data_IF_003191020117
#
_entry.id   IF_003191020117
#
_cell.length_a   1.000
_cell.length_b   1.000
_cell.length_c   1.000
_cell.angle_alpha   90.00
_cell.angle_beta   90.00
_cell.angle_gamma   90.00
#
_symmetry.space_group_name_H-M   'P 1'
#
loop_
_entity.id
_entity.type
_entity.pdbx_description
1 polymer ?
#
# COMPACT_ATOMS: atom_id res chain seq x y z
N UNK A 1 -3.18 15.95 -0.41
CA UNK A 1 -2.56 14.45 -0.30
C UNK A 1 -2.52 14.09 0.99
N UNK A 2 -3.22 13.25 1.54
CA UNK A 2 -3.12 12.50 2.89
C UNK A 2 -1.91 12.16 3.26
N UNK A 3 -0.81 12.44 2.75
CA UNK A 3 0.36 11.86 3.23
C UNK A 3 1.41 13.13 3.81
N UNK A 4 1.61 12.84 5.05
CA UNK A 4 2.65 13.64 5.66
C UNK A 4 4.04 12.79 5.48
N UNK A 5 5.32 13.43 4.81
CA UNK A 5 7.06 12.86 4.78
C UNK A 5 7.24 13.32 5.66
N UNK A 6 8.51 12.37 6.01
CA UNK A 6 9.64 12.47 6.92
C UNK A 6 10.33 13.48 5.98
N UNK A 7 11.22 14.55 6.99
CA UNK A 7 12.08 15.75 6.71
C UNK A 7 12.76 15.46 5.33
N UNK A 8 13.73 14.44 5.51
CA UNK A 8 14.52 13.72 5.09
C UNK A 8 14.58 13.26 3.56
N UNK A 9 13.17 12.91 3.10
CA UNK A 9 12.77 12.50 1.83
C UNK A 9 13.33 12.69 0.81
N UNK A 10 13.29 13.94 0.76
CA UNK A 10 13.97 14.50 -1.19
C UNK A 10 15.32 14.50 -1.36
N UNK A 11 15.86 14.69 0.34
CA UNK A 11 17.75 14.85 0.02
C UNK A 11 17.94 12.84 0.01
N UNK A 12 17.14 12.50 0.88
CA UNK A 12 17.67 11.26 0.41
C UNK A 12 17.17 10.04 -0.53
N UNK A 13 16.20 10.74 -1.09
CA UNK A 13 15.93 10.12 -2.30
C UNK A 13 16.79 10.70 -3.38
N UNK A 14 17.57 11.86 -3.88
CA UNK A 14 18.14 12.32 -4.27
C UNK A 14 19.83 12.11 -3.94
N UNK A 15 20.19 11.11 -2.57
CA UNK A 15 21.51 10.57 -2.19
C UNK A 15 21.37 8.76 -3.27
N UNK A 16 20.05 8.35 -3.10
CA UNK A 16 20.34 7.15 -3.61
C UNK A 16 20.91 6.58 -4.37
N UNK A 17 21.16 5.36 -4.55
CA UNK A 17 22.21 5.16 -5.17
C UNK A 17 21.78 5.38 -7.18
N UNK A 18 22.67 6.00 -7.54
CA UNK A 18 21.91 6.17 -8.93
C UNK A 18 21.65 4.86 -9.71
N UNK A 19 22.05 3.58 -9.45
CA UNK A 19 22.02 2.50 -10.22
C UNK A 19 20.58 1.67 -9.88
N UNK A 20 19.60 2.70 -8.85
CA UNK A 20 18.64 2.37 -8.56
C UNK A 20 17.65 2.84 -9.21
N UNK A 21 17.95 4.44 -10.09
CA UNK A 21 17.09 5.07 -10.63
C UNK A 21 17.36 4.56 -12.18
N UNK A 22 18.66 4.35 -12.36
CA UNK A 22 19.10 3.88 -13.96
C UNK A 22 18.28 2.32 -14.31
N UNK A 23 17.82 1.64 -13.34
CA UNK A 23 16.81 0.69 -13.90
C UNK A 23 15.40 1.03 -14.64
N UNK A 24 15.47 0.45 -15.87
CA UNK A 24 14.18 0.77 -16.65
C UNK A 24 12.70 0.27 -15.74
N UNK A 25 12.91 -1.06 -15.28
CA UNK A 25 11.68 -2.09 -14.98
C UNK A 25 11.82 -1.86 -13.19
N UNK A 26 12.26 -0.87 -12.57
CA UNK A 26 12.23 -1.15 -11.08
C UNK A 26 10.73 -0.88 -10.53
N UNK A 27 10.70 -1.64 -9.33
CA UNK A 27 9.46 -1.38 -8.61
C UNK A 27 9.79 -0.51 -7.07
N UNK A 28 9.77 1.17 -6.45
CA UNK A 28 10.65 1.26 -5.41
C UNK A 28 9.63 1.58 -4.46
N UNK A 29 9.18 0.78 -3.62
CA UNK A 29 8.43 1.20 -2.28
C UNK A 29 8.54 2.36 -1.07
N UNK A 30 7.87 3.29 -1.51
CA UNK A 30 7.72 4.29 -0.18
C UNK A 30 6.95 3.53 1.01
N UNK A 31 7.87 3.09 1.95
CA UNK A 31 7.12 2.61 3.30
C UNK A 31 5.92 3.68 4.08
N UNK A 32 4.76 3.66 3.79
CA UNK A 32 3.68 4.42 4.40
C UNK A 32 2.90 3.71 6.00
N UNK A 33 3.24 4.36 6.82
CA UNK A 33 2.48 3.92 8.03
C UNK A 33 0.87 4.84 8.62
N UNK A 34 0.25 4.88 9.74
CA UNK A 34 -0.70 4.74 9.74
C UNK A 34 -0.91 5.56 11.11
N UNK A 35 -1.41 6.92 11.07
CA UNK A 35 -1.62 7.60 12.21
C UNK A 35 -2.99 6.25 13.36
N UNK A 36 -3.09 6.37 14.33
CA UNK A 36 -4.32 5.64 15.08
C UNK A 36 -5.28 6.25 15.69
N UNK A 37 -6.40 6.21 16.12
CA UNK A 37 -7.42 6.84 16.70
C UNK A 37 -6.83 7.54 18.16
N UNK A 38 -6.02 6.59 18.84
CA UNK A 38 -5.07 7.61 20.14
C UNK A 38 -4.32 9.09 19.58
N UNK A 39 -3.60 9.02 18.26
CA UNK A 39 -2.98 10.28 17.76
C UNK A 39 -3.86 11.20 17.26
N UNK A 40 -5.07 10.97 16.56
CA UNK A 40 -6.10 11.83 15.58
C UNK A 40 -7.50 11.03 16.06
N UNK A 41 -8.48 11.96 17.25
CA UNK A 41 -9.63 11.25 17.07
C UNK A 41 -10.76 12.03 16.26
N UNK A 42 -10.82 11.49 15.12
CA UNK A 42 -11.94 11.70 13.88
C UNK A 42 -13.21 12.41 14.32
N UNK A 43 -14.11 12.21 15.79
CA UNK A 43 -14.82 12.31 15.97
C UNK A 43 -14.64 13.71 16.80
N UNK A 44 -13.36 14.07 17.59
CA UNK A 44 -13.19 15.71 17.66
C UNK A 44 -12.68 16.51 17.01
N UNK A 45 -12.11 16.22 15.44
CA UNK A 45 -11.26 16.85 14.61
C UNK A 45 -13.02 17.08 13.05
N UNK A 46 -13.46 16.05 12.84
CA UNK A 46 -14.58 16.61 12.35
C UNK A 46 -15.08 15.81 10.69
N UNK A 47 -13.88 17.71 10.34
CA UNK A 47 -13.82 17.56 9.06
C UNK A 47 -12.14 17.11 8.70
N UNK A 48 -12.76 16.98 7.43
CA UNK A 48 -11.24 16.43 6.34
C UNK A 48 -10.04 17.52 6.78
N UNK A 49 -10.55 18.32 6.60
CA UNK A 49 -8.70 19.36 6.33
C UNK A 49 -8.70 19.52 7.89
N UNK A 50 -9.69 19.34 9.00
CA UNK A 50 -8.85 20.22 10.00
C UNK A 50 -8.47 18.96 10.74
N UNK A 51 -8.61 17.41 10.05
CA UNK A 51 -8.15 16.57 11.21
C UNK A 51 -7.07 16.14 10.44
N UNK A 52 -6.56 16.55 9.04
CA UNK A 52 -5.33 16.49 7.86
C UNK A 52 -4.13 17.58 8.78
N UNK A 53 -4.70 18.38 9.31
CA UNK A 53 -3.79 19.56 10.09
C UNK A 53 -3.51 19.14 10.91
N UNK A 54 -4.07 18.49 12.25
CA UNK A 54 -4.16 18.00 13.76
C UNK A 54 -3.14 16.20 12.94
N UNK A 55 -3.32 15.91 12.00
CA UNK A 55 -2.32 14.80 11.38
C UNK A 55 -0.96 15.16 11.29
N UNK A 56 -0.51 16.32 10.73
CA UNK A 56 0.39 16.91 10.12
C UNK A 56 1.28 17.30 11.54
N UNK A 57 0.62 18.24 12.74
CA UNK A 57 1.12 18.60 14.02
C UNK A 57 1.74 17.47 14.64
N UNK A 58 1.18 15.60 14.58
CA UNK A 58 1.45 14.68 15.26
C UNK A 58 2.32 13.58 14.65
N UNK A 59 2.39 14.04 13.38
CA UNK A 59 3.09 13.27 12.70
C UNK A 59 4.68 13.05 12.78
N UNK A 60 5.34 12.19 12.84
CA UNK A 60 6.46 11.90 12.88
C UNK A 60 7.42 12.26 11.96
N UNK A 61 8.10 12.99 11.80
CA UNK A 61 9.24 13.76 10.57
C UNK A 61 10.21 12.78 10.80
N UNK A 62 10.84 12.20 12.18
CA UNK A 62 12.28 11.74 11.77
C UNK A 62 11.62 9.58 12.50
N UNK A 63 12.59 9.21 11.88
CA UNK A 63 12.74 7.56 12.03
C UNK A 63 12.78 7.49 13.90
N UNK A 64 13.41 8.57 14.96
CA UNK A 64 13.31 8.11 16.21
C UNK A 64 12.06 8.54 16.46
N UNK A 65 11.38 9.27 15.99
CA UNK A 65 10.14 10.02 16.59
C UNK A 65 9.42 8.71 16.26
N UNK A 66 9.13 8.13 15.15
CA UNK A 66 8.74 7.18 14.38
C UNK A 66 8.24 6.06 14.97
N UNK A 67 9.84 5.51 16.02
CA UNK A 67 10.20 4.61 16.70
C UNK A 67 9.02 4.64 17.82
N UNK A 68 8.93 5.95 18.24
CA UNK A 68 8.40 6.34 19.31
C UNK A 68 6.74 6.33 19.17
N UNK A 69 6.33 6.91 18.10
CA UNK A 69 4.50 6.67 17.76
C UNK A 69 4.68 5.54 17.55
N UNK A 70 5.34 4.45 17.13
CA UNK A 70 5.05 3.21 17.26
C UNK A 70 4.39 2.65 18.51
N UNK A 71 5.66 2.61 19.45
CA UNK A 71 5.98 2.25 20.62
C UNK A 71 4.56 2.74 21.49
N UNK A 72 4.30 3.73 21.40
CA UNK A 72 3.36 4.39 21.99
C UNK A 72 1.93 3.87 21.64
N UNK A 73 2.02 3.28 20.15
CA UNK A 73 0.32 3.37 19.31
C UNK A 73 -0.25 4.13 19.08
N UNK A 74 0.44 5.00 18.69
CA UNK A 74 -0.11 6.09 18.16
C UNK A 74 0.20 5.91 16.38
N UNK A 75 1.07 5.39 16.02
CA UNK A 75 1.63 4.42 14.84
C UNK A 75 1.44 3.24 14.42
N UNK A 76 0.69 2.95 13.21
CA UNK A 76 0.54 1.48 12.88
C UNK A 76 1.18 1.20 11.77
N UNK A 77 1.61 -0.10 11.46
CA UNK A 77 2.49 -0.92 10.42
C UNK A 77 1.48 -1.06 9.66
N UNK A 78 0.27 -1.15 9.87
CA UNK A 78 -0.94 -1.67 8.83
C UNK A 78 -2.01 -0.72 8.88
N UNK A 79 -2.62 -0.97 8.25
CA UNK A 79 -4.02 -0.21 7.87
C UNK A 79 -5.26 -0.93 8.59
N UNK A 80 -5.35 -0.70 10.25
CA UNK A 80 -6.28 -1.53 10.74
C UNK A 80 -6.59 -2.76 10.62
N UNK A 81 -4.99 -3.29 10.60
CA UNK A 81 -5.03 -5.00 10.01
C UNK A 81 -5.48 -5.54 8.70
N UNK A 82 -5.55 -4.68 7.69
CA UNK A 82 -5.75 -4.57 6.57
C UNK A 82 -4.21 -5.14 5.53
N UNK A 83 -4.62 -6.64 5.41
CA UNK A 83 -2.98 -7.08 4.48
C UNK A 83 -2.39 -6.09 3.64
N UNK A 84 -3.19 -5.56 2.65
CA UNK A 84 -3.01 -5.00 1.78
C UNK A 84 -2.06 -3.90 1.86
N UNK A 85 -1.96 -3.62 3.11
CA UNK A 85 -0.93 -2.42 3.22
C UNK A 85 0.60 -3.29 4.11
N UNK A 86 0.65 -3.92 4.12
CA UNK A 86 1.58 -4.40 5.14
C UNK A 86 3.24 -5.11 4.46
N UNK A 87 3.95 -3.69 3.88
CA UNK A 87 5.19 -3.76 3.18
C UNK A 87 6.61 -4.26 4.09
N UNK A 88 6.01 -3.23 5.23
CA UNK A 88 7.21 -3.52 6.17
C UNK A 88 6.79 -4.21 7.71
N UNK A 89 8.30 -4.38 8.27
CA UNK A 89 7.48 -4.89 9.72
C UNK A 89 8.74 -3.76 10.76
N UNK A 90 8.75 -4.79 11.78
CA UNK A 90 9.04 -3.78 13.10
C UNK A 90 10.70 -3.86 12.98
N UNK A 91 11.23 -5.01 12.20
CA UNK A 91 12.61 -4.83 11.74
C UNK A 91 13.02 -3.33 10.59
N UNK A 92 12.27 -3.43 10.08
CA UNK A 92 12.80 -2.20 9.06
C UNK A 92 12.33 -0.94 9.98
N UNK A 93 11.66 -0.64 11.30
CA UNK A 93 11.93 0.61 11.67
C UNK A 93 13.03 0.96 12.03
N UNK A 94 14.40 0.05 12.07
CA UNK A 94 15.70 0.53 12.52
C UNK A 94 15.96 1.47 11.98
N UNK A 95 15.55 1.59 10.19
CA UNK A 95 15.95 2.10 9.24
C UNK A 95 17.01 2.06 8.93
N UNK A 96 18.30 2.37 7.97
CA UNK A 96 19.42 1.75 7.20
C UNK A 96 19.61 2.55 5.70
N UNK A 97 20.51 2.80 5.70
CA UNK A 97 21.42 3.54 4.44
C UNK A 97 20.77 3.43 3.13
N UNK A 98 20.52 2.03 2.50
CA UNK A 98 20.54 1.63 1.38
C UNK A 98 18.54 0.85 1.15
N UNK A 99 18.26 0.78 0.06
CA UNK A 99 16.88 0.53 -0.19
C UNK A 99 17.60 -1.03 0.32
N UNK A 100 15.99 -1.82 0.58
CA UNK A 100 16.04 -3.58 0.15
C UNK A 100 15.38 -4.09 -0.71
N UNK A 101 16.06 -4.89 -1.30
CA UNK A 101 15.61 -5.97 -2.16
C UNK A 101 14.05 -6.00 -1.53
N UNK A 102 13.11 -6.49 -2.20
CA UNK A 102 11.90 -6.64 -2.13
C UNK A 102 11.47 -8.28 -3.43
N UNK A 103 11.92 -9.45 -2.63
CA UNK A 103 11.65 -10.80 -3.69
C UNK A 103 9.97 -11.17 -3.95
N UNK A 104 9.40 -10.91 -3.40
CA UNK A 104 8.09 -11.79 -3.13
C UNK A 104 6.75 -10.69 -2.61
N UNK A 105 6.08 -10.50 -2.80
CA UNK A 105 4.70 -9.46 -1.71
C UNK A 105 4.22 -10.64 -0.96
N UNK A 106 3.43 -10.13 0.27
CA UNK A 106 2.71 -10.75 1.56
C UNK A 106 1.53 -11.09 1.24
N UNK A 107 0.45 -10.35 0.62
CA UNK A 107 -0.70 -10.83 -0.33
C UNK A 107 -0.57 -10.59 -1.54
N UNK A 108 -1.98 -11.09 -2.29
CA UNK A 108 -2.29 -10.56 -3.31
C UNK A 108 -3.46 -9.15 -3.15
N UNK A 109 -3.30 -8.50 -3.88
CA UNK A 109 -4.17 -7.25 -3.99
C UNK A 109 -3.60 -6.20 -2.98
N UNK A 110 -2.42 -6.30 -3.00
CA UNK A 110 -1.45 -5.17 -2.37
C UNK A 110 -1.52 -3.66 -2.98
N UNK A 111 -1.43 -2.94 -1.89
CA UNK A 111 -1.78 -1.25 -2.73
C UNK A 111 -0.85 -0.46 -2.60
N UNK A 112 0.61 -0.71 -2.72
CA UNK A 112 1.96 0.29 -2.51
C UNK A 112 1.52 1.66 -2.89
N UNK A 113 2.50 2.66 -2.00
CA UNK A 113 2.76 3.37 -2.99
C UNK A 113 4.10 3.42 -3.47
N UNK A 114 4.36 3.38 -4.78
CA UNK A 114 5.75 3.47 -5.38
C UNK A 114 6.14 4.48 -6.39
N UNK A 115 7.66 4.10 -6.18
CA UNK A 115 8.37 5.51 -6.97
C UNK A 115 8.64 4.30 -8.48
N UNK A 116 8.57 4.97 -9.47
CA UNK A 116 8.79 4.08 -10.98
C UNK A 116 9.09 5.65 -11.13
N UNK A 117 10.48 4.57 -12.44
CA UNK A 117 11.00 5.18 -13.76
C UNK A 117 9.96 5.57 -14.79
N UNK A 118 9.90 6.62 -14.88
CA UNK A 118 9.17 7.21 -16.37
C UNK A 118 10.01 6.70 -17.63
N UNK A 119 9.25 5.39 -17.86
CA UNK A 119 9.19 4.79 -19.32
C UNK A 119 8.31 4.88 -20.35
N UNK A 120 8.81 4.01 -21.70
CA UNK A 120 7.45 4.06 -22.60
C UNK A 120 6.86 2.50 -22.13
N UNK A 121 7.21 1.48 -22.01
CA UNK A 121 6.50 0.70 -21.48
C UNK A 121 6.36 0.02 -19.78
N UNK A 122 6.08 1.43 -18.91
CA UNK A 122 5.73 1.78 -17.16
C UNK A 122 4.31 1.63 -17.61
N UNK A 123 4.13 0.55 -16.79
CA UNK A 123 2.18 0.47 -16.99
C UNK A 123 1.95 1.65 -16.70
N UNK A 124 0.43 2.09 -17.47
CA UNK A 124 -0.40 3.35 -16.96
C UNK A 124 -1.91 2.99 -16.42
N UNK A 125 -2.23 3.67 -15.23
CA UNK A 125 -3.63 2.97 -15.13
C UNK A 125 -4.44 2.66 -15.73
N UNK A 126 -5.45 1.85 -15.86
CA UNK A 126 -6.68 1.36 -16.91
C UNK A 126 -7.31 1.95 -16.20
N UNK A 127 -8.51 3.19 -16.90
CA UNK A 127 -9.84 3.85 -16.73
C UNK A 127 -11.03 2.97 -15.90
N UNK A 128 -10.85 1.58 -16.45
CA UNK A 128 -11.71 0.56 -16.49
C UNK A 128 -11.83 0.02 -14.86
N UNK A 129 -10.80 0.04 -14.44
CA UNK A 129 -10.87 0.13 -13.22
C UNK A 129 -10.81 1.44 -11.77
N UNK A 130 -11.43 2.27 -12.09
CA UNK A 130 -11.92 3.59 -11.53
C UNK A 130 -12.28 3.83 -10.15
N UNK A 131 -12.60 2.60 -9.42
CA UNK A 131 -13.16 2.85 -8.63
C UNK A 131 -12.54 2.44 -6.82
N UNK A 132 -13.21 2.91 -6.04
CA UNK A 132 -12.38 3.03 -4.34
C UNK A 132 -11.14 1.87 -3.98
N UNK A 133 -9.65 1.74 -5.06
CA UNK A 133 -9.14 0.90 -4.67
C UNK A 133 -8.41 -0.33 -5.73
N UNK A 134 -9.23 -0.32 -6.40
CA UNK A 134 -9.37 -1.30 -7.85
C UNK A 134 -8.40 -0.97 -8.71
N UNK A 135 -8.23 0.69 -9.30
CA UNK A 135 -7.19 1.32 -9.99
C UNK A 135 -5.48 0.81 -9.29
N UNK A 136 -5.67 1.05 -8.08
CA UNK A 136 -4.49 0.78 -7.16
C UNK A 136 -3.96 -0.75 -7.11
N UNK A 137 -4.93 -1.27 -6.89
CA UNK A 137 -4.71 -3.20 -6.93
C UNK A 137 -4.17 -3.76 -8.18
N UNK A 138 -5.13 -3.32 -9.16
CA UNK A 138 -5.07 -3.67 -10.90
C UNK A 138 -3.68 -3.27 -11.13
N UNK A 139 -2.71 -1.89 -11.09
CA UNK A 139 -1.66 -1.19 -11.07
C UNK A 139 -0.87 -1.73 -10.52
N UNK A 140 -0.62 -2.52 -9.32
CA UNK A 140 0.65 -2.99 -8.50
C UNK A 140 0.53 -4.11 -8.78
N UNK A 141 -0.64 -5.15 -9.22
CA UNK A 141 -1.00 -6.37 -9.86
C UNK A 141 -0.26 -5.83 -11.22
N UNK A 142 -0.33 -5.37 -12.42
CA UNK A 142 -0.08 -5.09 -13.71
C UNK A 142 1.88 -5.02 -13.45
N UNK A 143 2.35 -4.16 -12.34
CA UNK A 143 3.58 -4.12 -11.76
C UNK A 143 4.54 -5.27 -11.59
N UNK A 144 3.63 -6.35 -11.13
CA UNK A 144 4.19 -7.70 -10.89
C UNK A 144 4.62 -8.26 -12.05
N UNK A 145 4.21 -8.24 -12.95
CA UNK A 145 4.15 -8.89 -13.89
C UNK A 145 5.23 -8.14 -15.10
N UNK A 146 5.26 -7.25 -14.68
CA UNK A 146 6.41 -5.58 -15.76
C UNK A 146 7.88 -5.56 -15.46
N UNK A 147 7.98 -5.44 -14.04
CA UNK A 147 9.09 -5.15 -13.40
C UNK A 147 9.84 -6.54 -13.28
N UNK A 148 10.86 -6.46 -13.26
CA UNK A 148 12.06 -7.30 -13.27
C UNK A 148 13.09 -7.28 -11.40
N UNK A 149 12.81 -5.85 -10.56
CA UNK A 149 12.96 -5.74 -9.55
C UNK A 149 12.06 -4.66 -8.42
N UNK A 150 12.33 -5.19 -7.39
CA UNK A 150 11.05 -4.55 -6.35
C UNK A 150 12.61 -4.15 -4.82
N UNK A 151 12.46 -2.83 -4.70
CA UNK A 151 13.16 -2.31 -3.76
C UNK A 151 11.93 -1.74 -2.83
N UNK A 152 12.08 -1.84 -1.58
CA UNK A 152 11.45 -0.59 -0.24
C UNK A 152 12.65 0.06 0.16
N UNK A 153 12.25 1.77 0.19
CA UNK A 153 13.26 2.22 0.77
C UNK A 153 13.61 2.13 2.32
N UNK A 154 14.38 2.50 3.07
CA UNK A 154 14.87 2.06 4.48
C UNK A 154 15.31 3.14 4.99
N UNK A 155 15.08 4.13 4.53
CA UNK A 155 15.53 5.84 5.14
C UNK A 155 14.87 6.99 5.15
N UNK A 156 13.94 6.14 4.50
CA UNK A 156 12.47 7.39 4.04
C UNK A 156 11.24 6.71 4.83
N UNK A 157 10.18 7.71 4.96
CA UNK A 157 8.84 7.24 5.13
C UNK A 157 8.24 8.19 4.46
N UNK A 158 6.59 7.72 4.80
CA UNK A 158 5.33 8.77 4.85
C UNK A 158 4.40 8.12 5.73
N UNK A 159 3.55 9.44 6.40
CA UNK A 159 2.26 9.10 7.39
C UNK A 159 1.09 9.55 6.13
N UNK A 160 0.13 8.17 6.34
CA UNK A 160 -1.11 8.13 6.08
C UNK A 160 -2.08 8.88 7.24
N UNK A 161 -2.65 10.67 7.04
CA UNK A 161 -3.16 11.44 7.60
C UNK A 161 -4.42 10.55 8.23
N UNK A 162 -4.49 10.45 9.37
CA UNK A 162 -6.15 10.27 9.70
C UNK A 162 -7.06 11.45 9.39
N UNK A 163 -8.57 10.83 8.75
CA UNK A 163 -9.65 11.84 8.11
C UNK A 163 -10.87 11.21 8.49
N UNK A 164 -11.66 11.33 8.39
CA UNK A 164 -12.70 11.11 8.36
C UNK A 164 -13.44 10.00 6.55
N UNK A 165 -14.32 9.19 7.12
CA UNK A 165 -14.33 8.45 5.47
C UNK A 165 -15.35 9.58 4.55
N UNK A 166 -14.86 9.72 3.71
CA UNK A 166 -14.95 10.68 2.18
C UNK A 166 -16.55 9.47 2.00
N UNK A 167 -17.51 10.79 1.22
CA UNK A 167 -18.85 10.52 0.91
C UNK A 167 -18.71 8.99 -0.30
N UNK A 168 -17.47 8.92 -1.09
CA UNK A 168 -16.89 7.85 -2.15
C UNK A 168 -16.55 6.80 -1.07
N UNK A 169 -15.80 7.02 -0.25
CA UNK A 169 -15.40 5.54 0.75
C UNK A 169 -16.80 5.24 1.22
N UNK A 170 -17.50 5.88 1.60
CA UNK A 170 -18.66 5.18 2.62
C UNK A 170 -19.57 4.69 1.47
N UNK A 171 -20.02 4.98 0.35
CA UNK A 171 -20.57 4.74 -0.95
C UNK A 171 -19.64 3.13 -1.17
N UNK A 172 -18.56 3.27 -1.62
CA UNK A 172 -17.96 2.08 -1.60
C UNK A 172 -18.35 0.98 -0.49
N UNK A 173 -18.04 1.30 0.63
CA UNK A 173 -18.40 -0.19 1.67
C UNK A 173 -19.63 -0.24 1.71
N UNK A 174 -20.52 0.39 1.09
CA UNK A 174 -22.15 -0.40 0.56
C UNK A 174 -22.23 -1.04 -0.57
N UNK A 175 -21.66 -0.90 -1.59
CA UNK A 175 -21.59 -1.33 -2.86
C UNK A 175 -20.90 -2.71 -2.71
N UNK A 176 -19.78 -2.75 -2.08
CA UNK A 176 -19.07 -3.82 -1.46
C UNK A 176 -19.80 -4.70 -0.49
N UNK A 177 -20.62 -4.47 0.29
CA UNK A 177 -21.71 -5.31 1.40
C UNK A 177 -22.43 -5.44 0.33
N UNK A 178 -23.17 -5.25 -0.96
CA UNK A 178 -24.19 -5.65 -1.54
C UNK A 178 -22.99 -6.59 -2.71
N UNK A 179 -21.86 -7.26 -2.72
CA UNK A 179 -20.61 -7.66 -3.68
C UNK A 179 -20.85 -7.07 -4.86
N UNK A 180 -20.95 -5.63 -5.40
CA UNK A 180 -21.09 -5.33 -6.63
C UNK A 180 -19.86 -4.06 -6.72
N UNK A 181 -19.37 -4.10 -5.92
CA UNK A 181 -18.14 -3.17 -5.99
C UNK A 181 -16.95 -3.11 -6.47
N UNK A 182 -16.50 -4.02 -7.47
CA UNK A 182 -15.86 -4.69 -8.07
C UNK A 182 -16.01 -5.60 -9.24
N UNK A 183 -16.04 -5.00 -10.54
CA UNK A 183 -16.02 -6.08 -11.87
C UNK A 183 -15.30 -7.52 -12.15
N UNK A 184 -15.36 -8.44 -11.03
CA UNK A 184 -14.92 -9.68 -10.77
C UNK A 184 -14.64 -9.81 -12.31
N UNK A 185 -15.46 -9.76 -13.62
CA UNK A 185 -15.23 -9.94 -14.92
C UNK A 185 -13.85 -9.59 -15.28
N UNK A 186 -14.03 -7.79 -15.03
CA UNK A 186 -13.00 -7.10 -15.50
C UNK A 186 -11.50 -7.39 -14.80
N UNK A 187 -11.39 -7.93 -13.50
CA UNK A 187 -10.07 -8.41 -13.08
C UNK A 187 -9.60 -9.79 -13.52
N UNK A 188 -10.59 -10.74 -13.79
CA UNK A 188 -10.41 -11.98 -14.38
C UNK A 188 -9.82 -11.59 -15.77
N UNK A 189 -10.79 -10.77 -17.02
CA UNK A 189 -9.98 -10.91 -17.83
C UNK A 189 -8.53 -10.32 -18.15
N UNK A 190 -8.07 -8.91 -16.80
CA UNK A 190 -6.97 -8.38 -16.86
C UNK A 190 -5.91 -9.40 -16.07
N UNK A 191 -6.02 -10.36 -15.74
CA UNK A 191 -5.07 -11.65 -14.97
C UNK A 191 -4.96 -12.88 -15.79
N UNK A 192 -6.12 -12.55 -16.70
CA UNK A 192 -5.97 -13.76 -17.80
C UNK A 192 -4.81 -12.98 -18.95
N UNK A 193 -5.31 -12.05 -19.52
CA UNK A 193 -3.77 -10.76 -20.33
C UNK A 193 -2.57 -10.97 -19.42
N UNK A 194 -2.45 -10.42 -18.65
CA UNK A 194 -1.32 -10.50 -17.75
C UNK A 194 -0.66 -11.89 -17.93
N UNK A 195 -1.30 -13.09 -17.81
CA UNK A 195 -0.39 -14.70 -17.69
C UNK A 195 -0.03 -14.64 -19.36
N UNK A 196 -0.95 -13.96 -20.28
CA UNK A 196 -0.22 -14.14 -21.80
C UNK A 196 1.01 -13.46 -21.98
N UNK A 197 1.01 -12.43 -21.27
CA UNK A 197 2.03 -12.06 -21.33
C UNK A 197 3.53 -12.40 -21.76
N UNK A 198 3.82 -14.14 -21.30
CA UNK A 198 5.24 -14.75 -20.77
C UNK A 198 5.86 -13.86 -19.88
N UNK A 199 5.84 -12.80 -19.37
CA UNK A 199 6.73 -12.48 -18.29
C UNK A 199 6.84 -13.14 -17.02
N UNK A 200 8.07 -13.29 -16.37
CA UNK A 200 8.07 -13.76 -14.99
C UNK A 200 7.47 -12.85 -13.69
N UNK A 201 6.16 -13.47 -13.21
CA UNK A 201 5.37 -12.85 -12.05
C UNK A 201 5.98 -12.57 -10.80
N UNK A 202 6.49 -11.43 -10.34
CA UNK A 202 6.83 -10.96 -9.00
C UNK A 202 6.18 -11.94 -8.18
N UNK A 203 6.38 -13.10 -7.44
CA UNK A 203 5.63 -14.25 -6.61
C UNK A 203 5.00 -13.79 -5.12
N UNK A 204 4.30 -14.48 -4.74
CA UNK A 204 3.67 -14.31 -3.28
C UNK A 204 4.50 -15.01 -2.25
N UNK A 205 4.92 -14.60 -0.98
CA UNK A 205 6.08 -15.07 -0.18
C UNK A 205 5.15 -16.41 0.22
N UNK A 206 6.07 -17.49 0.02
CA UNK A 206 5.55 -19.12 0.41
C UNK A 206 5.38 -18.63 1.74
N UNK A 207 5.27 -18.01 2.90
CA UNK A 207 5.20 -18.02 4.73
C UNK A 207 4.25 -17.85 4.91
N UNK A 208 3.33 -16.85 3.98
CA UNK A 208 1.99 -16.27 4.98
C UNK A 208 0.20 -16.97 4.06
N UNK A 209 0.46 -18.16 3.96
CA UNK A 209 -0.53 -19.35 3.76
C UNK A 209 -1.11 -19.58 4.93
N UNK A 210 -1.02 -18.58 5.94
CA UNK A 210 -1.73 -18.34 7.24
C UNK A 210 -3.22 -17.63 6.47
N UNK A 211 -4.01 -18.81 6.36
CA UNK A 211 -5.40 -18.14 5.58
C UNK A 211 -5.90 -16.93 6.68
N UNK A 212 -5.88 -15.71 6.39
CA UNK A 212 -6.50 -14.58 6.98
C UNK A 212 -7.84 -14.45 6.54
N UNK A 213 -8.44 -15.59 7.07
CA UNK A 213 -9.76 -15.65 7.00
C UNK A 213 -10.00 -14.11 7.89
N UNK A 214 -10.56 -13.41 7.33
CA UNK A 214 -11.43 -12.17 7.30
C UNK A 214 -12.71 -13.20 8.09
N UNK A 215 -12.93 -13.36 9.38
CA UNK A 215 -13.67 -13.88 10.04
C UNK A 215 -14.13 -12.93 9.94
N UNK A 216 -15.80 -12.55 9.57
CA UNK A 216 -16.69 -11.63 10.02
C UNK A 216 -17.28 -12.88 10.52
N UNK A 217 -17.22 -12.13 11.53
CA UNK A 217 -18.61 -12.61 13.03
C UNK A 217 -19.78 -12.29 11.99
N UNK A 218 -20.50 -13.22 11.33
CA UNK A 218 -21.56 -13.23 10.64
C UNK A 218 -21.18 -13.46 8.87
N UNK A 219 -21.53 -14.43 8.61
CA UNK A 219 -21.81 -14.83 7.97
C UNK A 219 -21.59 -16.33 7.24
N UNK A 220 -22.11 -16.92 7.67
CA UNK A 220 -22.41 -18.83 6.77
C UNK A 220 -22.02 -18.23 5.40
N UNK A 221 -21.28 -19.11 4.53
CA UNK A 221 -20.84 -18.95 3.28
C UNK A 221 -19.99 -18.69 2.58
N UNK A 222 -18.92 -20.05 2.36
CA UNK A 222 -17.45 -19.18 1.94
C UNK A 222 -17.69 -19.82 0.47
N UNK A 223 -17.08 -18.67 -0.61
CA UNK A 223 -16.95 -18.60 -2.02
C UNK A 223 -15.34 -19.45 -1.78
N UNK A 224 -15.29 -20.72 -1.92
CA UNK A 224 -14.19 -21.15 -2.36
C UNK A 224 -13.58 -21.24 -3.54
N UNK A 225 -12.55 -20.49 -4.26
CA UNK A 225 -11.88 -20.39 -5.35
C UNK A 225 -10.61 -21.26 -5.21
N UNK A 226 -10.81 -22.38 -5.82
CA UNK A 226 -10.06 -23.49 -5.64
C UNK A 226 -9.79 -23.74 -7.01
N UNK A 227 -8.59 -23.06 -7.55
CA UNK A 227 -7.39 -23.09 -9.08
C UNK A 227 -7.10 -24.45 -9.09
N UNK A 228 -7.72 -25.17 -10.20
CA UNK A 228 -6.84 -26.15 -10.37
C UNK A 228 -6.64 -25.64 -11.97
#
# INVERSE_FOLDING_TARGET
MDLHFSDAIYANLQRADPSLWALERSVVVLPVLFLTEKAVNTAACRETEACVLMSDRVSPSSFEELRRCVKTRSCSLDKNRLGSHRYIDRKWLKGGAKPLPLRCLKFEGMEPYVILRRAPDTPLFDPLFYDYGGNKQTFVESLRYYSDQWFVLNNVFAIDSRHPKSAYRQQFDETYRHRAALNSFLIQLRSHELRHSQKEKMPICSRFFSLVFIKHKDDKHMLQYRFR
#
